data_IF_251446353188
#
_entry.id   IF_251446353188
#
_cell.length_a   1.000
_cell.length_b   1.000
_cell.length_c   1.000
_cell.angle_alpha   90.00
_cell.angle_beta   90.00
_cell.angle_gamma   90.00
#
_symmetry.space_group_name_H-M   'P 1'
#
loop_
_entity.id
_entity.type
_entity.pdbx_description
1 polymer ?
#
# COMPACT_ATOMS: atom_id res chain seq x y z
N UNK A 1 -16.72 16.64 14.02
CA UNK A 1 -15.57 15.65 15.16
C UNK A 1 -15.62 14.30 14.97
N UNK A 2 -16.22 14.09 14.10
CA UNK A 2 -16.65 12.45 13.85
C UNK A 2 -16.03 11.80 15.04
N UNK A 3 -17.18 11.82 15.68
CA UNK A 3 -17.03 11.04 17.51
C UNK A 3 -17.79 9.76 17.57
N UNK A 4 -17.08 8.41 17.93
CA UNK A 4 -18.27 7.33 17.89
C UNK A 4 -19.66 8.06 19.02
N UNK A 5 -20.73 6.84 18.81
CA UNK A 5 -21.92 7.53 19.55
C UNK A 5 -21.77 7.33 21.18
N UNK A 6 -20.77 6.42 21.61
CA UNK A 6 -20.64 6.77 22.97
C UNK A 6 -20.13 7.94 23.39
N UNK A 7 -19.18 8.36 22.73
CA UNK A 7 -18.20 9.74 22.94
C UNK A 7 -19.35 10.71 23.18
N UNK A 8 -20.00 10.97 21.87
CA UNK A 8 -21.45 11.84 22.02
C UNK A 8 -22.01 11.78 23.07
N UNK A 9 -22.31 10.66 23.59
CA UNK A 9 -23.45 10.59 24.44
C UNK A 9 -22.80 11.04 25.73
N UNK A 10 -21.41 10.47 26.21
CA UNK A 10 -20.23 11.17 27.12
C UNK A 10 -20.15 12.91 27.08
N UNK A 11 -20.02 13.44 25.69
CA UNK A 11 -20.00 14.37 25.50
C UNK A 11 -21.64 15.87 25.93
N UNK A 12 -22.51 15.08 25.64
CA UNK A 12 -24.02 15.64 25.51
C UNK A 12 -24.11 15.78 27.62
N UNK A 13 -23.41 14.88 28.00
CA UNK A 13 -23.90 15.00 29.14
C UNK A 13 -22.97 16.39 30.13
N UNK A 14 -22.24 16.94 29.54
CA UNK A 14 -21.73 18.14 30.05
C UNK A 14 -22.55 19.32 30.42
N UNK A 15 -22.02 20.14 31.01
CA UNK A 15 -23.04 21.48 32.03
C UNK A 15 -23.10 22.50 30.53
N UNK A 16 -23.58 23.73 31.32
CA UNK A 16 -23.28 24.25 29.79
C UNK A 16 -22.27 25.11 29.44
N UNK A 17 -21.79 25.56 30.98
CA UNK A 17 -20.74 26.12 30.46
C UNK A 17 -19.12 25.63 30.16
N UNK A 18 -18.97 24.42 30.33
CA UNK A 18 -17.95 23.26 29.71
C UNK A 18 -18.28 23.55 28.02
N UNK A 19 -20.08 23.44 28.08
CA UNK A 19 -20.34 23.12 26.14
C UNK A 19 -19.55 24.47 25.68
N UNK A 20 -20.17 25.38 26.51
CA UNK A 20 -19.80 26.86 25.56
C UNK A 20 -18.41 27.01 25.24
N UNK A 21 -17.32 26.43 26.61
CA UNK A 21 -16.24 26.45 26.13
C UNK A 21 -15.82 25.87 25.24
N UNK A 22 -16.28 24.98 24.59
CA UNK A 22 -15.68 24.37 23.96
C UNK A 22 -16.64 24.47 22.13
N UNK A 23 -17.68 25.14 22.14
CA UNK A 23 -17.56 26.03 20.88
C UNK A 23 -17.27 27.38 20.75
N UNK A 24 -16.50 28.08 21.68
CA UNK A 24 -15.44 28.99 21.84
C UNK A 24 -14.07 28.74 21.23
N UNK A 25 -13.86 27.51 22.16
CA UNK A 25 -12.60 27.15 21.16
C UNK A 25 -12.48 26.58 20.12
N UNK A 26 -13.50 26.06 19.60
CA UNK A 26 -13.67 25.28 17.84
C UNK A 26 -13.50 26.72 17.39
N UNK A 27 -14.61 27.72 17.33
CA UNK A 27 -14.68 28.77 16.95
C UNK A 27 -12.82 29.77 16.64
N UNK A 28 -12.21 29.44 17.49
CA UNK A 28 -10.88 30.22 17.61
C UNK A 28 -10.29 29.19 17.01
N UNK A 29 -10.23 27.73 16.57
CA UNK A 29 -9.54 27.24 16.48
C UNK A 29 -9.48 27.68 14.45
N UNK A 30 -7.99 27.82 14.18
CA UNK A 30 -7.66 28.01 12.51
C UNK A 30 -7.28 26.70 11.62
N UNK A 31 -7.78 26.43 10.65
CA UNK A 31 -6.45 25.28 9.82
C UNK A 31 -5.45 26.13 9.43
N UNK A 32 -4.51 25.33 9.65
CA UNK A 32 -3.49 25.48 8.79
C UNK A 32 -3.01 25.70 7.36
N UNK A 33 -3.57 24.99 6.48
CA UNK A 33 -3.50 25.09 4.94
C UNK A 33 -4.85 23.83 4.36
N UNK A 34 -5.50 25.10 3.35
CA UNK A 34 -6.64 24.33 2.89
C UNK A 34 -6.15 22.97 2.16
N UNK A 35 -6.82 22.02 1.46
CA UNK A 35 -6.15 20.71 1.00
C UNK A 35 -5.54 20.43 -0.11
N UNK A 36 -6.21 21.57 -0.99
CA UNK A 36 -5.55 22.21 -2.24
C UNK A 36 -4.18 22.54 -2.42
N UNK A 37 -4.00 22.99 -1.17
CA UNK A 37 -2.33 22.97 -0.87
C UNK A 37 -1.52 22.01 -0.68
N UNK A 38 -1.93 20.93 -0.28
CA UNK A 38 -1.02 20.14 -0.11
C UNK A 38 -1.08 18.91 -1.15
N UNK A 39 -2.15 18.59 -1.83
CA UNK A 39 -2.85 18.12 -3.55
C UNK A 39 -1.92 18.77 -4.59
N UNK A 40 -1.48 20.04 -4.63
CA UNK A 40 -0.67 20.98 -5.28
C UNK A 40 0.96 20.50 -5.16
N UNK A 41 1.40 20.38 -4.00
CA UNK A 41 2.56 19.69 -3.64
C UNK A 41 2.93 18.15 -3.91
N UNK A 42 2.60 17.78 -3.97
CA UNK A 42 2.16 16.13 -4.10
C UNK A 42 1.66 15.90 -5.86
N UNK A 43 1.48 16.52 -6.08
CA UNK A 43 1.36 16.80 -8.20
C UNK A 43 2.58 17.37 -8.38
N UNK A 44 3.36 18.26 -7.89
CA UNK A 44 4.30 18.66 -8.28
C UNK A 44 5.84 17.81 -7.73
N UNK A 45 5.66 16.80 -6.64
CA UNK A 45 6.31 15.75 -6.66
C UNK A 45 6.04 14.62 -7.63
N UNK A 46 5.06 14.12 -8.76
CA UNK A 46 4.71 13.48 -9.58
C UNK A 46 5.53 13.60 -10.76
N UNK A 47 5.86 15.16 -10.91
CA UNK A 47 6.38 15.97 -12.13
C UNK A 47 8.02 15.49 -12.03
N UNK A 48 8.11 14.77 -12.84
CA UNK A 48 9.46 13.72 -13.50
C UNK A 48 10.55 14.86 -14.74
N UNK A 49 9.74 15.89 -15.19
CA UNK A 49 10.20 16.99 -15.78
C UNK A 49 11.22 17.93 -15.59
N UNK A 50 11.76 17.63 -16.35
CA UNK A 50 13.16 18.95 -15.83
C UNK A 50 14.97 18.37 -15.61
N UNK A 51 15.72 18.92 -15.11
CA UNK A 51 17.18 18.75 -14.52
C UNK A 51 16.68 17.82 -13.12
N UNK A 52 17.39 16.67 -13.42
CA UNK A 52 17.41 15.74 -11.63
C UNK A 52 17.44 16.52 -10.50
N UNK A 53 18.47 17.45 -10.82
CA UNK A 53 18.73 18.38 -9.30
C UNK A 53 17.74 19.34 -8.61
N UNK A 54 16.93 19.37 -9.73
CA UNK A 54 15.35 20.49 -9.74
C UNK A 54 14.46 19.33 -8.60
N UNK A 55 14.29 18.21 -9.58
CA UNK A 55 13.59 17.19 -8.28
C UNK A 55 13.71 17.16 -7.18
N UNK A 56 15.32 16.40 -7.08
CA UNK A 56 16.01 16.43 -5.68
C UNK A 56 15.16 17.63 -4.83
N UNK A 57 15.65 19.24 -5.19
CA UNK A 57 15.18 19.81 -4.53
C UNK A 57 13.68 19.97 -4.26
N UNK A 58 12.51 19.79 -4.84
CA UNK A 58 11.26 19.43 -4.74
C UNK A 58 10.46 18.40 -3.66
N UNK A 59 11.64 17.20 -3.71
CA UNK A 59 11.22 16.31 -2.59
C UNK A 59 11.98 16.40 -1.94
N UNK A 60 12.78 16.98 -1.19
CA UNK A 60 13.47 17.39 -0.27
C UNK A 60 12.96 17.45 0.72
N UNK A 61 11.76 17.88 0.86
CA UNK A 61 10.36 17.94 2.11
C UNK A 61 9.34 17.68 1.99
N UNK A 62 9.82 16.32 1.21
CA UNK A 62 8.07 15.56 0.76
C UNK A 62 7.59 14.87 1.85
N UNK A 63 8.28 14.14 2.67
CA UNK A 63 8.35 13.59 4.29
C UNK A 63 7.61 14.15 4.94
N UNK A 64 8.02 16.10 5.25
CA UNK A 64 7.24 17.04 6.08
C UNK A 64 5.94 17.54 5.50
N UNK A 65 5.80 17.30 4.37
CA UNK A 65 4.39 17.89 4.34
C UNK A 65 3.68 16.79 4.09
N UNK A 66 3.90 15.46 4.16
CA UNK A 66 3.54 14.14 4.07
C UNK A 66 2.75 14.11 5.62
N UNK A 67 3.71 14.16 6.35
CA UNK A 67 3.09 14.12 8.14
C UNK A 67 2.60 15.54 8.61
N UNK A 68 2.61 16.67 7.44
CA UNK A 68 1.38 17.61 7.58
C UNK A 68 0.14 17.41 7.02
N UNK A 69 0.25 16.73 6.28
CA UNK A 69 -0.84 16.48 5.45
C UNK A 69 -1.95 14.98 6.39
N UNK A 70 -1.15 14.37 6.64
CA UNK A 70 -1.52 12.95 7.80
C UNK A 70 -2.15 13.71 8.76
N UNK A 71 -1.60 14.87 9.60
CA UNK A 71 -1.85 15.33 10.70
C UNK A 71 -3.38 16.16 10.53
N UNK A 72 -2.94 16.95 9.28
CA UNK A 72 -4.45 17.28 8.77
C UNK A 72 -5.70 16.92 8.32
N UNK A 73 -5.49 15.72 7.85
CA UNK A 73 -6.60 13.96 7.75
C UNK A 73 -6.81 13.53 8.96
N UNK A 74 -6.30 13.53 10.09
CA UNK A 74 -6.71 13.25 11.19
C UNK A 74 -7.09 14.15 12.32
N UNK A 75 -6.51 14.89 12.17
CA UNK A 75 -7.02 16.03 13.30
C UNK A 75 -8.11 17.26 12.82
N UNK A 76 -8.02 17.88 12.14
CA UNK A 76 -8.58 18.64 11.26
C UNK A 76 -10.58 17.86 11.35
N UNK A 77 -10.98 19.36 11.20
CA UNK A 77 -12.76 18.97 10.73
C UNK A 77 -13.10 18.06 10.01
N UNK A 78 -14.28 17.74 10.21
CA UNK A 78 -14.62 16.32 9.03
C UNK A 78 -14.91 17.00 8.07
N UNK A 79 -15.18 18.12 7.69
CA UNK A 79 -15.58 18.67 6.65
C UNK A 79 -13.77 19.09 5.59
N UNK A 80 -13.04 19.11 6.63
CA UNK A 80 -11.72 19.40 5.62
C UNK A 80 -11.32 18.10 4.83
N UNK A 81 -11.44 16.66 5.37
CA UNK A 81 -11.32 15.84 4.67
C UNK A 81 -12.68 15.19 3.78
N UNK A 82 -13.54 15.80 3.84
CA UNK A 82 -14.46 15.72 3.23
C UNK A 82 -14.27 16.75 1.62
N UNK A 83 -13.49 17.98 1.99
CA UNK A 83 -12.64 18.53 0.79
C UNK A 83 -12.23 18.24 -0.03
N UNK A 84 -10.86 17.47 1.17
CA UNK A 84 -9.77 17.10 0.30
C UNK A 84 -10.32 15.32 -0.54
N UNK A 85 -10.99 14.22 -0.17
CA UNK A 85 -11.61 13.78 -1.08
C UNK A 85 -13.01 13.86 -1.93
N UNK A 86 -12.61 15.27 -2.20
CA UNK A 86 -14.20 15.54 -2.67
C UNK A 86 -13.91 15.35 -4.38
N UNK A 87 -14.85 15.40 -5.90
CA UNK A 87 -14.75 15.39 -6.75
C UNK A 87 -13.40 17.00 -8.11
N UNK A 88 -13.66 18.05 -7.04
CA UNK A 88 -12.48 18.75 -7.34
C UNK A 88 -11.76 18.22 -6.86
N UNK A 89 -11.17 18.22 -6.02
CA UNK A 89 -9.83 18.06 -5.37
C UNK A 89 -8.58 16.65 -5.45
N UNK A 90 -9.58 15.77 -5.92
CA UNK A 90 -9.44 14.82 -5.56
C UNK A 90 -7.90 14.06 -5.16
N UNK A 91 -8.19 14.28 -4.26
CA UNK A 91 -6.75 14.30 -2.87
C UNK A 91 -6.67 12.39 -2.61
N UNK A 92 -7.42 11.98 -3.03
CA UNK A 92 -7.27 10.37 -2.88
C UNK A 92 -6.55 9.93 -3.77
N UNK A 93 -7.01 10.21 -5.61
CA UNK A 93 -6.17 9.75 -6.50
C UNK A 93 -4.87 10.06 -6.47
N UNK A 94 -4.52 11.45 -6.23
CA UNK A 94 -3.41 12.20 -5.96
C UNK A 94 -2.51 11.15 -5.14
N UNK A 95 -3.06 11.16 -3.57
CA UNK A 95 -2.16 10.47 -2.85
C UNK A 95 -1.43 9.03 -3.60
N UNK A 96 -2.92 8.35 -3.96
CA UNK A 96 -2.64 6.97 -4.57
C UNK A 96 -1.37 6.73 -5.57
N UNK A 97 -1.62 7.90 -6.63
CA UNK A 97 -0.33 8.28 -7.51
C UNK A 97 1.01 8.47 -6.86
N UNK A 98 1.25 9.57 -5.96
CA UNK A 98 2.27 9.38 -5.14
C UNK A 98 3.06 7.98 -4.41
N UNK A 99 1.67 7.54 -3.65
CA UNK A 99 2.23 6.28 -3.37
C UNK A 99 2.97 5.15 -4.13
N UNK A 100 2.47 5.04 -5.10
CA UNK A 100 2.64 3.94 -6.19
C UNK A 100 4.14 4.55 -6.81
N UNK A 101 3.92 6.17 -7.39
CA UNK A 101 5.25 6.45 -7.61
C UNK A 101 6.72 6.08 -6.75
N UNK A 102 5.95 6.12 -5.17
CA UNK A 102 7.11 5.88 -4.20
C UNK A 102 7.89 4.21 -3.84
N UNK A 103 6.75 3.62 -4.43
CA UNK A 103 7.10 2.34 -4.22
C UNK A 103 7.53 1.72 -5.88
N UNK A 104 7.68 2.18 -7.17
CA UNK A 104 7.50 1.87 -7.72
C UNK A 104 9.28 1.28 -8.31
N UNK A 105 9.98 1.68 -7.63
CA UNK A 105 11.67 0.91 -7.35
C UNK A 105 11.29 -0.37 -6.70
N UNK A 106 10.74 -0.69 -5.30
CA UNK A 106 11.00 -1.80 -4.87
C UNK A 106 10.61 -3.05 -5.87
N UNK A 107 9.14 -2.48 -6.34
CA UNK A 107 8.00 -4.01 -7.34
C UNK A 107 9.65 -4.15 -8.70
N UNK A 108 9.96 -3.08 -9.24
CA UNK A 108 11.06 -3.82 -9.95
C UNK A 108 12.22 -4.33 -9.67
N UNK A 109 13.19 -4.21 -8.13
CA UNK A 109 14.09 -4.90 -7.81
C UNK A 109 14.04 -6.15 -7.51
N UNK A 110 12.90 -6.64 -7.23
CA UNK A 110 12.44 -7.99 -7.10
C UNK A 110 12.32 -8.53 -8.49
N UNK A 111 11.60 -8.30 -9.26
CA UNK A 111 11.87 -8.61 -10.82
C UNK A 111 13.03 -9.11 -11.45
N UNK A 112 14.08 -8.31 -11.22
CA UNK A 112 15.43 -8.37 -11.58
C UNK A 112 15.86 -9.62 -11.00
N UNK A 113 15.98 -9.75 -9.61
CA UNK A 113 16.65 -10.72 -8.76
C UNK A 113 16.45 -12.15 -8.98
N UNK A 114 14.95 -12.52 -9.85
CA UNK A 114 14.71 -13.99 -10.48
C UNK A 114 15.25 -14.06 -11.41
N UNK A 115 15.44 -12.70 -12.69
CA UNK A 115 16.40 -13.28 -13.72
C UNK A 115 17.90 -13.27 -13.54
N UNK A 116 18.30 -13.20 -12.42
CA UNK A 116 19.62 -13.58 -12.29
C UNK A 116 20.28 -15.19 -12.12
N UNK A 117 20.02 -15.68 -13.04
CA UNK A 117 20.74 -16.81 -12.88
C UNK A 117 22.20 -16.83 -12.76
N UNK A 118 22.57 -17.60 -11.37
CA UNK A 118 24.46 -17.49 -10.87
C UNK A 118 24.99 -18.43 -11.56
N UNK A 119 26.50 -17.11 -12.30
CA UNK A 119 27.59 -17.73 -12.94
C UNK A 119 27.96 -17.12 -14.18
N UNK A 120 28.60 -16.09 -14.36
CA UNK A 120 29.61 -16.12 -15.30
C UNK A 120 30.56 -14.97 -14.89
N UNK A 121 31.86 -15.01 -14.48
CA UNK A 121 32.70 -13.96 -14.25
C UNK A 121 33.14 -13.36 -15.77
N UNK A 122 33.73 -11.88 -15.52
CA UNK A 122 34.19 -11.21 -16.40
C UNK A 122 34.65 -11.08 -17.66
N UNK A 123 34.39 -10.19 -18.53
CA UNK A 123 34.70 -9.66 -19.45
C UNK A 123 34.45 -8.73 -19.89
N UNK A 124 35.32 -7.49 -20.31
CA UNK A 124 35.12 -5.44 -20.59
C UNK A 124 34.48 -6.06 -21.87
N UNK A 125 34.09 -4.99 -22.41
CA UNK A 125 33.25 -4.69 -23.71
C UNK A 125 34.27 -4.22 -24.67
N UNK A 126 34.13 -4.80 -26.12
CA UNK A 126 34.69 -4.00 -27.14
C UNK A 126 33.85 -4.06 -28.26
N UNK A 127 34.39 -3.17 -28.84
CA UNK A 127 33.11 -2.85 -29.93
C UNK A 127 33.18 -3.48 -31.43
N UNK A 128 32.30 -3.50 -32.11
CA UNK A 128 32.04 -3.35 -34.00
C UNK A 128 32.18 -4.97 -34.57
N UNK A 129 31.57 -5.40 -35.01
CA UNK A 129 31.21 -5.41 -36.90
C UNK A 129 30.06 -5.45 -37.39
N UNK A 130 30.33 -5.42 -38.93
CA UNK A 130 29.03 -4.87 -39.30
C UNK A 130 28.32 -6.04 -40.32
N UNK A 131 27.25 -6.55 -41.00
CA UNK A 131 27.27 -6.77 -42.25
C UNK A 131 26.74 -8.61 -41.73
N UNK A 132 25.46 -8.89 -42.08
CA UNK A 132 24.65 -8.88 -43.26
C UNK A 132 23.22 -9.16 -43.08
N UNK A 133 22.46 -9.36 -44.34
CA UNK A 133 20.94 -9.60 -44.57
C UNK A 133 20.70 -11.01 -44.45
N UNK A 134 19.34 -11.26 -43.96
CA UNK A 134 18.20 -11.70 -44.18
C UNK A 134 16.96 -11.91 -43.97
N UNK A 135 16.36 -11.70 -45.11
CA UNK A 135 14.60 -11.89 -44.80
C UNK A 135 13.86 -13.32 -44.59
N UNK A 136 12.89 -13.07 -43.70
CA UNK A 136 11.77 -14.21 -43.66
C UNK A 136 10.97 -13.65 -42.82
N UNK A 137 10.12 -13.09 -43.61
CA UNK A 137 8.79 -13.34 -43.26
C UNK A 137 7.48 -14.53 -43.37
N UNK A 138 6.74 -14.26 -41.75
CA UNK A 138 5.67 -15.27 -41.27
C UNK A 138 5.01 -14.87 -40.55
N UNK A 139 4.08 -14.53 -41.21
CA UNK A 139 2.48 -14.13 -40.26
C UNK A 139 1.99 -15.31 -40.33
N UNK A 140 1.20 -15.73 -39.22
CA UNK A 140 0.23 -16.21 -39.10
C UNK A 140 -0.86 -16.41 -37.76
N UNK A 141 -1.86 -16.65 -38.21
CA UNK A 141 -2.97 -15.43 -36.64
C UNK A 141 -3.57 -16.27 -35.70
N UNK A 142 -3.98 -16.25 -34.93
CA UNK A 142 -4.65 -17.04 -33.67
C UNK A 142 -5.53 -16.18 -32.99
N UNK A 143 -6.32 -16.07 -33.10
CA UNK A 143 -7.68 -15.90 -31.96
C UNK A 143 -7.42 -15.50 -30.43
N UNK A 144 -8.13 -14.25 -30.16
CA UNK A 144 -8.44 -13.72 -29.12
C UNK A 144 -9.05 -14.50 -28.06
N UNK A 145 -8.54 -13.58 -26.79
CA UNK A 145 -9.20 -13.76 -25.60
C UNK A 145 -8.66 -12.60 -25.41
N UNK A 146 -10.07 -12.23 -24.96
CA UNK A 146 -10.79 -10.73 -24.20
C UNK A 146 -9.63 -10.73 -22.47
N UNK A 147 -8.67 -10.56 -22.27
CA UNK A 147 -8.01 -10.20 -21.02
C UNK A 147 -8.96 -8.97 -20.92
N UNK A 148 -9.20 -8.96 -19.56
CA UNK A 148 -9.94 -7.58 -18.77
C UNK A 148 -8.55 -7.11 -18.37
N UNK A 149 -8.24 -6.22 -18.98
CA UNK A 149 -6.95 -5.23 -18.36
C UNK A 149 -7.45 -4.45 -17.47
N UNK A 150 -6.59 -5.60 -16.50
CA UNK A 150 -6.07 -4.85 -15.02
C UNK A 150 -5.61 -3.03 -14.76
N UNK A 151 -6.14 -2.18 -14.09
CA UNK A 151 -5.54 -0.92 -14.69
C UNK A 151 -4.69 -1.20 -13.25
N UNK A 152 -3.75 -2.18 -13.03
CA UNK A 152 -2.29 -1.04 -12.44
C UNK A 152 -1.99 0.35 -12.93
N UNK A 153 -1.94 0.92 -12.39
CA UNK A 153 -1.14 2.74 -12.49
C UNK A 153 0.56 2.30 -13.63
N UNK A 154 0.40 1.58 -14.98
CA UNK A 154 1.57 1.20 -15.59
C UNK A 154 1.97 2.54 -16.02
N UNK A 155 2.64 2.70 -15.16
CA UNK A 155 3.85 4.23 -16.09
C UNK A 155 4.62 3.57 -17.22
N UNK A 156 4.70 4.47 -18.26
CA UNK A 156 5.21 4.40 -19.65
C UNK A 156 6.58 3.64 -19.80
N UNK A 157 6.76 3.22 -20.85
CA UNK A 157 8.44 2.00 -20.45
C UNK A 157 9.60 3.38 -20.82
N UNK A 158 9.55 4.32 -21.70
CA UNK A 158 10.40 5.07 -22.08
C UNK A 158 10.80 6.68 -21.04
N UNK A 159 9.74 6.40 -20.06
CA UNK A 159 10.04 7.71 -19.21
C UNK A 159 10.40 6.64 -17.70
N UNK A 160 10.57 5.25 -17.54
CA UNK A 160 10.76 4.67 -16.85
C UNK A 160 12.20 4.27 -15.98
N UNK A 161 13.00 4.92 -16.81
CA UNK A 161 14.38 4.62 -16.14
C UNK A 161 14.78 5.59 -15.34
N UNK A 162 14.31 6.97 -15.66
CA UNK A 162 14.19 7.98 -14.90
C UNK A 162 13.23 8.39 -13.66
N UNK A 163 12.29 7.82 -13.74
CA UNK A 163 10.99 7.73 -12.54
C UNK A 163 11.62 6.67 -11.79
N UNK A 164 12.44 5.57 -12.14
CA UNK A 164 12.54 4.54 -11.41
C UNK A 164 14.02 5.16 -10.40
N UNK A 165 14.81 5.65 -10.84
CA UNK A 165 15.74 6.42 -10.11
C UNK A 165 15.25 7.40 -9.04
N UNK A 166 14.47 8.31 -9.79
CA UNK A 166 13.38 9.57 -8.70
C UNK A 166 12.77 8.63 -7.32
N UNK A 167 12.42 7.28 -7.80
CA UNK A 167 11.68 6.52 -6.74
C UNK A 167 12.48 5.91 -6.18
N UNK A 168 13.80 5.64 -6.03
CA UNK A 168 14.89 5.32 -5.02
C UNK A 168 15.03 6.20 -3.94
N UNK A 169 15.11 7.45 -4.36
CA UNK A 169 15.11 8.36 -3.45
C UNK A 169 14.36 8.82 -2.73
N UNK A 170 12.47 8.44 -3.19
CA UNK A 170 11.61 9.01 -2.35
C UNK A 170 11.29 7.24 -1.02
N UNK A 171 11.54 6.09 -1.77
CA UNK A 171 11.29 5.32 -1.12
C UNK A 171 12.57 4.51 -0.06
N UNK A 172 13.69 5.52 0.05
CA UNK A 172 14.37 5.67 1.31
C UNK A 172 13.92 6.55 2.05
N UNK A 173 12.99 7.16 1.71
CA UNK A 173 12.48 7.88 3.51
C UNK A 173 11.31 6.96 3.50
N UNK A 174 10.35 8.04 5.02
CA UNK A 174 9.58 7.66 5.27
C UNK A 174 8.02 7.52 4.45
N UNK A 175 8.31 8.65 3.48
CA UNK A 175 7.50 8.73 2.68
C UNK A 175 6.35 7.82 2.75
N UNK A 176 6.62 6.81 1.94
CA UNK A 176 5.77 5.33 2.29
C UNK A 176 4.86 5.04 3.02
N UNK A 177 5.51 5.10 4.21
CA UNK A 177 5.05 4.59 5.81
C UNK A 177 3.90 6.18 6.04
N UNK A 178 3.95 7.37 5.78
CA UNK A 178 3.66 8.30 6.47
C UNK A 178 2.27 8.20 5.06
N UNK A 179 1.79 7.95 3.62
CA UNK A 179 1.04 7.91 2.73
C UNK A 179 0.12 6.48 3.19
N UNK A 180 0.44 5.87 3.79
CA UNK A 180 0.01 4.67 4.71
C UNK A 180 -0.91 5.26 5.50
N UNK A 181 -0.13 5.68 6.70
CA UNK A 181 -0.76 6.76 7.68
C UNK A 181 -1.96 7.45 7.57
N UNK A 182 -1.92 7.96 6.28
CA UNK A 182 -2.77 9.14 5.86
C UNK A 182 -3.90 8.61 5.11
N UNK A 183 -4.04 6.86 4.61
CA UNK A 183 -4.86 6.43 4.06
C UNK A 183 -5.58 5.75 5.35
N UNK A 184 -4.89 5.22 6.90
CA UNK A 184 -5.44 5.48 7.88
C UNK A 184 -5.78 6.32 8.61
N UNK A 185 -5.82 7.62 8.48
CA UNK A 185 -6.87 8.34 8.57
C UNK A 185 -8.01 8.55 7.85
N UNK A 186 -7.71 8.58 6.47
CA UNK A 186 -9.38 8.44 5.41
C UNK A 186 -10.11 7.06 6.02
N UNK A 187 -9.70 6.05 6.07
CA UNK A 187 -10.78 4.91 6.31
C UNK A 187 -10.93 5.00 7.25
N UNK A 188 -10.82 6.17 8.57
CA UNK A 188 -11.22 6.23 9.85
C UNK A 188 -12.73 6.96 9.58
N UNK A 189 -12.75 7.74 8.61
CA UNK A 189 -14.08 8.51 7.72
C UNK A 189 -14.75 7.45 7.58
N UNK A 190 -16.27 7.33 7.52
CA UNK A 190 -16.97 6.24 6.76
C UNK A 190 -17.07 5.91 5.39
N UNK A 191 -17.20 7.49 4.82
CA UNK A 191 -17.33 7.43 3.67
C UNK A 191 -16.14 7.62 3.05
N UNK A 192 -15.11 7.81 3.43
CA UNK A 192 -13.70 8.05 2.97
C UNK A 192 -13.34 6.29 3.13
N UNK A 193 -13.76 5.89 3.91
CA UNK A 193 -13.18 4.21 4.12
C UNK A 193 -14.50 3.38 2.61
N UNK A 194 -15.82 3.95 2.74
CA UNK A 194 -15.94 3.39 1.56
C UNK A 194 -15.68 3.86 0.06
N UNK A 195 -15.49 4.79 0.00
CA UNK A 195 -14.46 4.97 -0.79
C UNK A 195 -12.68 4.66 -1.68
N UNK A 196 -12.14 4.21 -0.43
CA UNK A 196 -11.39 3.25 -0.36
C UNK A 196 -11.25 2.01 -0.86
N UNK A 197 -12.39 1.41 -0.62
CA UNK A 197 -12.96 0.02 -0.81
C UNK A 197 -13.50 0.01 -2.20
N UNK A 198 -13.94 0.95 -2.69
CA UNK A 198 -14.47 1.06 -4.26
C UNK A 198 -13.63 2.05 -5.13
N UNK A 199 -12.49 1.91 -4.54
CA UNK A 199 -11.39 2.44 -6.08
C UNK A 199 -10.70 1.73 -6.25
N UNK A 200 -10.60 1.11 -7.76
CA UNK A 200 -9.79 0.17 -8.44
C UNK A 200 -8.53 -0.16 -7.95
N UNK A 201 -7.64 0.84 -7.77
CA UNK A 201 -6.52 0.60 -7.46
C UNK A 201 -6.12 0.81 -5.94
N UNK A 202 -6.89 1.06 -5.14
CA UNK A 202 -6.34 1.65 -3.43
C UNK A 202 -6.19 0.38 -2.70
N UNK A 203 -6.52 -0.75 -2.42
CA UNK A 203 -6.17 -1.72 -2.23
C UNK A 203 -4.88 -2.54 -2.30
N UNK A 204 -4.60 -2.47 -3.64
CA UNK A 204 -3.90 -3.13 -4.31
C UNK A 204 -2.76 -2.05 -3.90
N UNK A 205 -2.81 -1.21 -4.44
CA UNK A 205 -1.33 -0.56 -3.56
C UNK A 205 -1.42 -0.57 -2.23
N UNK A 206 -2.33 -0.83 -1.67
CA UNK A 206 -1.50 -0.82 -0.18
C UNK A 206 -1.19 -2.05 0.01
N UNK A 207 -1.42 -3.34 -0.52
CA UNK A 207 -0.81 -4.43 -0.24
C UNK A 207 0.32 -4.51 -1.02
N UNK A 208 0.65 -3.94 -1.67
CA UNK A 208 1.96 -3.93 -2.92
C UNK A 208 2.69 -2.91 -1.67
N UNK A 209 2.51 -2.10 -0.88
CA UNK A 209 3.55 -1.27 0.60
C UNK A 209 3.93 -2.74 1.45
N UNK A 210 3.12 -3.97 1.43
CA UNK A 210 4.10 -4.87 2.39
C UNK A 210 5.73 -5.14 1.75
N UNK A 211 6.05 -4.96 0.47
CA UNK A 211 7.33 -4.95 -0.08
C UNK A 211 8.00 -4.25 0.70
N UNK A 212 7.74 -2.99 1.66
CA UNK A 212 8.33 -2.33 2.55
C UNK A 212 9.39 -2.48 3.66
N UNK A 213 10.70 -2.35 3.38
CA UNK A 213 11.94 -2.94 4.47
C UNK A 213 11.31 -2.58 5.73
N UNK A 214 10.54 -1.66 6.16
CA UNK A 214 10.09 -0.87 7.65
C UNK A 214 9.17 -2.21 8.35
N UNK A 215 9.39 -2.86 9.31
CA UNK A 215 8.36 -3.67 9.94
C UNK A 215 7.38 -2.80 9.93
N UNK A 216 7.53 -1.80 11.18
CA UNK A 216 6.40 -1.02 11.12
C UNK A 216 5.36 -0.65 10.07
N UNK A 217 5.75 0.00 9.21
CA UNK A 217 5.23 -0.04 7.88
C UNK A 217 4.48 -1.06 7.46
N UNK A 218 4.90 -2.71 7.41
CA UNK A 218 4.31 -4.04 6.84
C UNK A 218 2.72 -4.19 8.14
N UNK A 219 3.32 -3.94 9.51
CA UNK A 219 2.48 -3.98 10.56
C UNK A 219 1.00 -3.21 10.38
N UNK A 220 1.42 -1.85 9.83
CA UNK A 220 0.41 -0.97 9.68
C UNK A 220 -0.49 -1.45 8.38
N UNK A 221 0.03 -1.96 7.65
CA UNK A 221 -0.51 -2.18 6.18
C UNK A 221 -1.43 -3.71 6.39
N UNK A 222 -0.55 -4.32 7.12
CA UNK A 222 -1.70 -5.12 7.82
C UNK A 222 -3.05 -5.16 8.52
N UNK A 223 -3.05 -4.33 9.67
CA UNK A 223 -4.22 -3.59 10.25
C UNK A 223 -4.93 -3.15 9.37
N UNK A 224 -4.81 -2.33 8.34
CA UNK A 224 -5.78 -1.64 7.34
C UNK A 224 -6.25 -2.85 6.47
N UNK A 225 -5.58 -3.60 6.00
CA UNK A 225 -6.04 -4.77 4.86
C UNK A 225 -7.06 -5.96 6.08
N UNK A 226 -6.50 -6.06 7.36
CA UNK A 226 -7.57 -6.92 8.47
C UNK A 226 -8.82 -6.07 8.34
N UNK A 227 -8.62 -4.67 8.64
CA UNK A 227 -10.21 -3.85 8.71
C UNK A 227 -11.16 -3.77 7.35
N UNK A 228 -10.61 -4.09 6.35
CA UNK A 228 -11.17 -4.23 4.99
C UNK A 228 -11.74 -5.73 4.99
N UNK A 229 -11.05 -6.29 5.44
CA UNK A 229 -11.10 -7.98 5.40
C UNK A 229 -12.32 -8.02 6.08
N UNK A 230 -12.42 -7.36 7.19
CA UNK A 230 -13.61 -7.49 8.11
C UNK A 230 -15.05 -7.08 7.42
N UNK A 231 -15.08 -6.25 6.83
CA UNK A 231 -16.04 -5.91 6.17
C UNK A 231 -16.44 -7.07 5.28
N UNK A 232 -18.47 -6.10 5.51
CA UNK A 232 -19.17 -7.14 4.14
C UNK A 232 -18.80 -6.81 2.98
N UNK A 233 -18.05 -7.82 1.99
CA UNK A 233 -17.80 -7.75 0.63
C UNK A 233 -15.91 -7.30 0.39
N UNK A 234 -15.60 -6.94 1.73
CA UNK A 234 -14.11 -6.68 1.85
C UNK A 234 -13.25 -8.20 1.84
N UNK A 235 -13.75 -8.83 1.88
CA UNK A 235 -13.52 -10.19 1.74
C UNK A 235 -12.43 -10.32 0.61
N UNK A 236 -13.50 -10.65 -0.52
CA UNK A 236 -13.39 -10.40 -2.16
C UNK A 236 -12.50 -9.55 -2.52
N UNK A 237 -12.32 -8.49 -1.82
CA UNK A 237 -11.42 -8.04 -2.53
C UNK A 237 -9.95 -7.70 -1.46
N UNK A 238 -9.59 -8.11 -0.58
CA UNK A 238 -8.59 -8.20 -0.06
C UNK A 238 -8.08 -9.77 -1.12
N UNK A 239 -8.56 -10.83 -1.11
CA UNK A 239 -8.28 -12.14 -2.05
C UNK A 239 -7.43 -11.48 -3.24
N UNK A 240 -8.49 -10.57 -4.26
CA UNK A 240 -7.96 -9.93 -5.25
C UNK A 240 -6.71 -9.18 -5.49
N UNK A 241 -6.77 -8.23 -4.05
CA UNK A 241 -5.36 -8.06 -3.98
C UNK A 241 -4.51 -8.62 -4.15
N UNK A 242 -4.49 -9.68 -3.21
CA UNK A 242 -3.20 -10.70 -2.66
C UNK A 242 -2.95 -11.59 -4.43
N UNK A 243 -4.10 -11.76 -5.18
CA UNK A 243 -3.55 -12.55 -6.68
C UNK A 243 -3.16 -11.55 -7.35
N UNK A 244 -3.45 -10.06 -7.45
CA UNK A 244 -2.83 -9.17 -8.05
C UNK A 244 -1.27 -8.67 -7.37
N UNK A 245 -1.24 -9.16 -6.05
CA UNK A 245 0.25 -8.76 -5.68
C UNK A 245 1.09 -10.20 -6.23
N UNK A 246 0.04 -11.07 -6.03
CA UNK A 246 0.84 -12.27 -6.80
C UNK A 246 1.75 -11.90 -8.12
N UNK A 247 0.68 -11.62 -9.32
CA UNK A 247 1.22 -11.12 -10.42
C UNK A 247 2.07 -10.63 -10.39
N UNK A 248 2.10 -8.78 -9.66
CA UNK A 248 3.35 -8.32 -9.94
C UNK A 248 4.24 -8.35 -8.88
N UNK A 249 4.48 -9.58 -8.21
CA UNK A 249 5.63 -9.40 -7.01
C UNK A 249 6.46 -11.29 -7.94
N UNK A 250 5.88 -11.37 -8.95
CA UNK A 250 6.09 -12.91 -9.14
C UNK A 250 5.71 -14.07 -8.49
N UNK A 251 5.37 -14.17 -7.35
CA UNK A 251 5.04 -15.16 -6.46
C UNK A 251 4.34 -16.51 -7.61
N UNK A 252 4.83 -17.83 -6.87
CA UNK A 252 4.16 -19.10 -7.43
C UNK A 252 3.03 -19.13 -6.75
N UNK A 253 2.88 -19.15 -5.59
CA UNK A 253 1.86 -19.01 -4.27
C UNK A 253 1.43 -17.81 -4.09
N UNK A 254 -0.05 -17.26 -3.85
CA UNK A 254 -0.79 -16.25 -3.16
C UNK A 254 0.07 -16.37 -1.52
N UNK A 255 0.11 -15.29 -1.31
CA UNK A 255 0.72 -15.06 0.16
C UNK A 255 2.49 -15.54 0.27
N UNK A 256 3.05 -15.92 -0.53
CA UNK A 256 4.15 -16.35 -0.15
C UNK A 256 5.32 -15.05 0.47
N UNK A 257 5.34 -14.41 -0.27
CA UNK A 257 6.54 -13.06 0.21
C UNK A 257 5.86 -12.66 1.76
N UNK A 258 4.83 -12.93 1.73
CA UNK A 258 3.94 -12.30 3.46
C UNK A 258 4.05 -13.37 4.12
N UNK A 259 4.58 -14.68 3.86
CA UNK A 259 4.80 -15.74 4.87
C UNK A 259 6.34 -16.08 4.63
N UNK A 260 7.30 -15.47 3.55
CA UNK A 260 8.54 -14.85 3.76
C UNK A 260 9.11 -13.61 5.17
N UNK A 261 8.10 -12.87 4.71
CA UNK A 261 8.54 -11.70 5.59
C UNK A 261 8.03 -12.06 7.12
N UNK A 262 7.28 -13.02 7.58
CA UNK A 262 6.72 -13.46 8.77
C UNK A 262 7.66 -14.36 9.35
N UNK A 263 8.47 -15.21 8.64
CA UNK A 263 9.57 -16.17 9.15
C UNK A 263 10.29 -15.86 9.44
N UNK A 264 10.91 -14.63 8.67
CA UNK A 264 12.28 -14.25 8.74
C UNK A 264 12.16 -12.76 9.71
N UNK A 265 11.31 -12.62 10.13
CA UNK A 265 10.95 -11.31 11.02
C UNK A 265 11.47 -11.95 12.84
N UNK A 266 12.24 -11.97 13.92
CA UNK A 266 12.45 -11.94 14.74
C UNK A 266 12.35 -11.15 15.99
N UNK A 267 12.40 -9.83 15.18
CA UNK A 267 12.49 -8.78 15.87
C UNK A 267 11.50 -7.51 16.58
N UNK A 268 10.41 -7.61 15.59
CA UNK A 268 9.41 -6.93 15.64
C UNK A 268 7.92 -7.59 15.77
N UNK A 269 7.95 -7.96 17.31
CA UNK A 269 6.54 -8.14 18.17
C UNK A 269 5.62 -7.92 17.50
N UNK A 270 5.11 -6.62 17.43
CA UNK A 270 4.15 -5.40 16.65
C UNK A 270 3.91 -6.19 15.01
N UNK A 271 4.39 -6.22 14.24
CA UNK A 271 4.49 -7.13 13.29
C UNK A 271 3.95 -8.67 13.25
N UNK A 272 4.90 -9.54 14.22
CA UNK A 272 4.43 -10.29 14.19
C UNK A 272 2.73 -10.87 14.38
N UNK A 273 2.51 -10.11 15.45
CA UNK A 273 1.12 -10.06 15.84
C UNK A 273 0.42 -9.68 15.04
N UNK A 274 0.49 -8.69 13.89
CA UNK A 274 -0.18 -8.15 13.52
C UNK A 274 -0.50 -9.18 11.67
N UNK A 275 0.51 -9.71 11.58
CA UNK A 275 0.71 -10.49 10.42
C UNK A 275 -0.45 -11.92 10.70
N UNK A 276 0.28 -12.63 12.15
CA UNK A 276 -0.77 -13.77 12.42
C UNK A 276 -2.33 -13.20 12.81
N UNK A 277 -2.51 -12.26 12.87
CA UNK A 277 -4.25 -11.59 12.87
C UNK A 277 -4.79 -11.16 11.98
N UNK A 278 -3.67 -11.11 10.80
CA UNK A 278 -4.44 -10.78 9.63
C UNK A 278 -4.63 -12.32 9.27
N UNK A 279 -3.42 -13.37 9.04
CA UNK A 279 -3.94 -14.79 8.49
C UNK A 279 -4.51 -15.28 9.05
N UNK A 280 -5.24 -15.03 10.48
CA UNK A 280 -6.56 -15.60 10.90
C UNK A 280 -7.68 -15.03 10.86
N UNK A 281 -7.55 -13.95 10.26
CA UNK A 281 -8.93 -12.81 9.96
C UNK A 281 -9.14 -13.45 8.41
N UNK A 282 -8.03 -13.73 7.65
CA UNK A 282 -8.30 -13.74 6.16
C UNK A 282 -8.96 -15.62 6.00
N UNK A 283 -8.82 -16.11 7.31
CA UNK A 283 -8.49 -17.68 6.84
C UNK A 283 -10.16 -17.86 7.27
N UNK A 284 -10.38 -17.66 8.43
CA UNK A 284 -11.54 -17.88 9.64
C UNK A 284 -12.64 -17.05 9.28
N UNK A 285 -12.45 -15.59 8.97
CA UNK A 285 -13.79 -14.76 8.63
C UNK A 285 -14.47 -15.08 7.81
N UNK A 286 -14.34 -16.13 6.62
CA UNK A 286 -15.45 -16.84 5.56
C UNK A 286 -16.66 -17.36 6.33
N UNK A 287 -17.30 -17.61 5.48
CA UNK A 287 -19.02 -17.50 5.92
C UNK A 287 -18.81 -19.44 5.20
N UNK A 288 -18.00 -19.73 4.13
CA UNK A 288 -18.32 -21.10 3.26
C UNK A 288 -16.60 -21.81 3.96
N UNK A 289 -17.24 -22.87 4.99
CA UNK A 289 -16.37 -23.85 5.56
C UNK A 289 -15.69 -24.70 4.67
N UNK A 290 -16.11 -24.76 3.67
CA UNK A 290 -15.20 -25.46 2.82
C UNK A 290 -13.97 -24.71 2.09
N UNK A 291 -14.63 -23.34 1.78
CA UNK A 291 -13.47 -22.48 1.50
C UNK A 291 -12.77 -22.05 3.04
N UNK A 292 -12.83 -22.14 4.15
CA UNK A 292 -12.17 -21.88 5.17
C UNK A 292 -11.03 -22.86 4.70
N UNK A 293 -11.77 -24.49 4.64
CA UNK A 293 -10.50 -25.19 4.76
C UNK A 293 -9.25 -25.26 3.82
N UNK A 294 -10.21 -24.93 2.59
CA UNK A 294 -8.89 -24.44 1.19
C UNK A 294 -7.74 -23.24 1.44
N UNK A 295 -8.48 -22.08 2.11
CA UNK A 295 -7.59 -21.33 2.71
C UNK A 295 -6.86 -21.61 3.49
N UNK A 296 -7.30 -22.15 4.89
CA UNK A 296 -5.92 -23.17 5.76
C UNK A 296 -5.33 -23.65 5.23
N UNK A 297 -5.32 -24.90 4.35
CA UNK A 297 -4.42 -25.26 3.36
C UNK A 297 -3.26 -24.59 2.90
N UNK A 298 -4.14 -23.87 1.57
CA UNK A 298 -2.89 -22.79 1.20
C UNK A 298 -2.05 -22.14 2.32
N UNK A 299 -2.22 -22.15 3.34
CA UNK A 299 -1.13 -21.75 4.27
C UNK A 299 -0.41 -22.71 4.85
N UNK A 300 -0.77 -23.84 5.26
CA UNK A 300 -0.11 -24.94 5.70
C UNK A 300 0.85 -25.77 4.68
N UNK A 301 0.52 -25.23 3.39
CA UNK A 301 1.16 -25.61 1.87
C UNK A 301 2.83 -24.60 2.18
N UNK A 302 2.65 -23.24 2.30
CA UNK A 302 3.49 -22.33 2.66
C UNK A 302 4.68 -22.38 4.25
N UNK A 303 4.00 -23.85 4.73
CA UNK A 303 4.73 -24.12 6.00
C UNK A 303 4.16 -23.13 7.25
N UNK A 304 3.05 -22.57 7.31
CA UNK A 304 2.71 -21.80 8.74
C UNK A 304 2.71 -22.65 9.81
N UNK A 305 1.85 -23.87 9.59
CA UNK A 305 1.97 -25.14 10.67
C UNK A 305 3.32 -25.13 11.42
N UNK A 306 4.51 -25.61 10.51
CA UNK A 306 5.82 -25.96 10.92
C UNK A 306 5.93 -24.64 11.94
N UNK A 307 6.29 -23.80 10.95
CA UNK A 307 7.18 -22.39 11.80
C UNK A 307 6.33 -21.85 12.84
N UNK A 308 4.86 -22.13 13.28
CA UNK A 308 4.17 -21.82 14.39
C UNK A 308 4.28 -22.97 15.68
N UNK A 309 4.85 -24.05 15.34
CA UNK A 309 5.25 -25.42 16.47
C UNK A 309 6.68 -25.02 16.36
N UNK A 310 7.35 -24.65 15.97
CA UNK A 310 8.62 -24.48 16.94
C UNK A 310 9.00 -23.26 16.68
N UNK A 311 8.21 -22.12 16.33
CA UNK A 311 8.89 -20.52 16.49
C UNK A 311 7.97 -20.21 17.86
N UNK A 312 6.60 -20.41 18.22
CA UNK A 312 5.64 -20.40 19.34
C UNK A 312 5.61 -20.74 20.02
N UNK A 313 6.51 -22.14 20.55
CA UNK A 313 6.40 -22.44 21.54
C UNK A 313 5.10 -23.10 22.33
N UNK A 314 4.29 -23.50 21.56
CA UNK A 314 3.06 -24.05 21.94
C UNK A 314 3.57 -25.55 22.66
N UNK A 315 3.28 -25.47 24.11
CA UNK A 315 3.92 -27.32 24.46
C UNK A 315 2.90 -28.05 24.13
N UNK A 316 4.12 -29.12 23.23
CA UNK A 316 3.10 -30.64 22.98
C UNK A 316 2.24 -30.81 23.81
N UNK A 317 0.98 -31.23 23.53
CA UNK A 317 -0.16 -31.78 24.63
C UNK A 317 0.17 -33.05 25.18
N UNK A 318 0.76 -32.61 26.07
CA UNK A 318 1.03 -34.04 27.11
C UNK A 318 -0.21 -35.23 26.89
N UNK A 319 0.73 -36.35 26.33
CA UNK A 319 -0.12 -37.81 26.09
C UNK A 319 -0.91 -37.71 27.43
#
# INVERSE_FOLDING_TARGET
MNLPPDKMELLSQYDNEKKWELVCDQERFQVKNPPSAYIQKLKSYLDTGGVSRKFKRRVQESTQVLRELEISLRTNYIGWVQEFLNEENKGLDVLLEYLAFAQCSVAYDMESTENGSPGSEKGKPLERSVEDLSKSNSSSPTHGISKVRHLTVRLNPSHSRKALRNSRIVNQKDDVHVCIMCLRAIMNYQSGFSLVMNHPACVNEITLSLNNRNARTKALVLELLAAVCLVRGGHDIILAAFDNFKEVCGEKNRFEKLMEYFRNEDSNIDFMVACMQFINIVVHSVENMNFRVFLQYEFTHLGLDQYLEVGWGFPEPLG
#
